data_IF_148491883724
#
_entry.id   IF_148491883724
#
_cell.length_a   1.000
_cell.length_b   1.000
_cell.length_c   1.000
_cell.angle_alpha   90.00
_cell.angle_beta   90.00
_cell.angle_gamma   90.00
#
_symmetry.space_group_name_H-M   'P 1'
#
loop_
_entity.id
_entity.type
_entity.pdbx_description
1 polymer ?
#
# COMPACT_ATOMS: atom_id res chain seq x y z
N UNK A 1 19.80 63.07 14.94
CA UNK A 1 18.93 63.67 13.44
C UNK A 1 18.68 62.35 12.91
N UNK A 2 17.58 62.08 11.88
CA UNK A 2 15.90 62.56 11.95
C UNK A 2 15.57 60.84 12.00
N UNK A 3 14.45 60.30 13.02
CA UNK A 3 13.65 59.74 12.81
C UNK A 3 12.22 61.12 12.19
N UNK A 4 11.09 60.43 11.58
CA UNK A 4 10.16 60.05 12.47
C UNK A 4 9.25 58.97 11.59
N UNK A 5 8.13 58.40 12.07
CA UNK A 5 6.78 58.38 12.39
C UNK A 5 6.40 57.46 10.73
N UNK A 6 4.47 56.65 10.56
CA UNK A 6 3.78 56.80 11.92
C UNK A 6 3.04 55.58 11.26
N UNK A 7 2.35 54.48 11.60
CA UNK A 7 1.04 54.03 12.15
C UNK A 7 0.22 54.54 10.96
N UNK A 8 -0.44 53.01 10.91
CA UNK A 8 -1.87 53.25 11.27
C UNK A 8 -2.70 51.90 11.43
N UNK A 9 -3.47 51.98 11.91
CA UNK A 9 -4.46 50.78 12.44
C UNK A 9 -5.90 50.78 11.64
N UNK A 10 -6.55 49.81 10.94
CA UNK A 10 -7.96 50.10 10.55
C UNK A 10 -8.56 48.61 11.20
N UNK A 11 -9.00 48.24 11.90
CA UNK A 11 -10.36 47.44 11.90
C UNK A 11 -11.39 47.92 13.21
N UNK A 12 -12.43 47.46 12.94
CA UNK A 12 -13.63 46.75 11.67
C UNK A 12 -14.68 47.53 11.85
N UNK A 13 -15.65 46.96 11.23
CA UNK A 13 -16.95 46.78 11.92
C UNK A 13 -18.18 45.50 12.01
N UNK A 14 -18.28 45.47 13.56
CA UNK A 14 -19.72 44.14 13.72
C UNK A 14 -20.93 44.86 12.86
N UNK A 15 -21.70 43.94 12.67
CA UNK A 15 -23.28 43.30 12.70
C UNK A 15 -23.88 42.52 13.28
N UNK A 16 -24.13 42.75 14.28
CA UNK A 16 -25.15 41.43 14.99
C UNK A 16 -26.76 41.57 14.57
N UNK A 17 -27.94 41.18 15.32
CA UNK A 17 -29.04 40.83 15.40
C UNK A 17 -29.64 39.95 14.31
N UNK A 18 -30.52 39.01 14.29
CA UNK A 18 -31.73 38.59 15.72
C UNK A 18 -32.51 37.94 15.12
N UNK A 19 -33.19 36.96 16.29
CA UNK A 19 -34.94 36.57 16.10
C UNK A 19 -35.29 35.66 15.21
N UNK A 20 -36.00 34.96 15.13
CA UNK A 20 -37.24 34.47 16.12
C UNK A 20 -37.69 32.89 15.67
N UNK A 21 -38.77 32.44 16.71
CA UNK A 21 -38.99 31.01 16.70
C UNK A 21 -40.43 31.13 16.12
N UNK A 22 -41.06 30.27 16.15
CA UNK A 22 -42.79 29.90 16.49
C UNK A 22 -43.44 29.23 14.41
N UNK A 23 -43.76 27.98 15.22
CA UNK A 23 -44.76 27.13 15.54
C UNK A 23 -45.77 26.88 14.49
N UNK A 24 -45.98 25.71 14.27
CA UNK A 24 -47.54 25.18 14.12
C UNK A 24 -48.17 24.71 13.13
N UNK A 25 -48.96 23.54 13.56
CA UNK A 25 -50.10 22.98 12.58
C UNK A 25 -49.75 21.77 11.65
N UNK A 26 -50.14 20.78 11.55
CA UNK A 26 -50.66 19.65 12.15
C UNK A 26 -51.56 18.50 11.04
N UNK A 27 -51.72 17.49 12.18
CA UNK A 27 -52.90 16.47 11.52
C UNK A 27 -53.48 16.13 10.44
N UNK A 28 -53.13 14.55 10.47
CA UNK A 28 -54.20 13.62 10.64
C UNK A 28 -54.07 12.34 10.56
N UNK A 29 -53.74 11.28 11.19
CA UNK A 29 -55.08 10.16 11.80
C UNK A 29 -55.18 9.17 11.09
N UNK A 30 -54.92 8.01 11.09
CA UNK A 30 -55.94 6.47 11.20
C UNK A 30 -55.30 5.74 11.52
N UNK A 31 -56.19 4.91 12.12
CA UNK A 31 -55.72 3.86 12.82
C UNK A 31 -56.00 2.62 12.34
N UNK A 32 -55.70 1.58 12.38
CA UNK A 32 -56.54 0.04 12.65
C UNK A 32 -55.59 -1.14 12.16
N UNK A 33 -55.36 -2.63 12.01
CA UNK A 33 -55.57 -2.49 13.37
C UNK A 33 -54.98 -4.09 13.24
N UNK A 34 -54.87 -4.83 14.65
CA UNK A 34 -53.76 -6.14 14.81
C UNK A 34 -55.01 -7.20 14.77
N UNK A 35 -54.11 -8.27 13.63
CA UNK A 35 -54.80 -9.71 14.14
C UNK A 35 -53.81 -10.84 13.50
N UNK A 36 -53.75 -11.58 14.15
CA UNK A 36 -52.67 -13.15 14.19
C UNK A 36 -53.76 -14.25 14.94
N UNK A 37 -53.71 -15.49 14.54
CA UNK A 37 -53.49 -16.35 13.62
C UNK A 37 -54.23 -17.79 13.30
N UNK A 38 -54.54 -18.00 12.51
CA UNK A 38 -54.64 -19.46 12.40
C UNK A 38 -54.03 -19.84 11.20
N UNK A 39 -53.28 -21.24 11.37
CA UNK A 39 -53.00 -22.91 10.80
C UNK A 39 -53.18 -23.12 9.43
N UNK A 40 -53.06 -23.54 8.08
CA UNK A 40 -53.20 -24.50 7.62
C UNK A 40 -52.24 -24.78 6.59
N UNK A 41 -51.51 -25.59 6.46
CA UNK A 41 -51.17 -26.41 4.96
C UNK A 41 -51.53 -27.90 4.79
N UNK A 42 -51.85 -28.44 3.65
CA UNK A 42 -50.41 -28.24 2.30
C UNK A 42 -50.98 -28.68 1.27
N UNK A 43 -50.37 -28.18 0.38
CA UNK A 43 -49.94 -29.31 -0.93
C UNK A 43 -49.24 -28.21 -2.04
N UNK A 44 -47.97 -28.80 -2.32
CA UNK A 44 -47.05 -28.64 -3.65
C UNK A 44 -47.52 -28.04 -4.67
N UNK A 45 -45.93 -27.00 -4.65
CA UNK A 45 -45.76 -26.07 -5.74
C UNK A 45 -44.03 -26.13 -5.70
N UNK A 46 -43.25 -26.62 -6.22
CA UNK A 46 -41.84 -26.47 -6.24
C UNK A 46 -41.73 -25.31 -6.72
N UNK A 47 -41.70 -24.03 -6.09
CA UNK A 47 -41.15 -22.81 -6.51
C UNK A 47 -39.52 -22.75 -6.05
N UNK A 48 -38.52 -22.67 -7.26
CA UNK A 48 -37.64 -22.34 -7.22
C UNK A 48 -37.47 -20.72 -6.42
N UNK A 49 -36.78 -20.19 -5.71
CA UNK A 49 -36.90 -19.20 -5.08
C UNK A 49 -35.94 -18.30 -6.13
N UNK A 50 -36.74 -16.73 -6.60
CA UNK A 50 -36.21 -16.21 -7.27
C UNK A 50 -34.69 -15.42 -6.98
N UNK A 51 -33.29 -16.02 -7.42
CA UNK A 51 -32.26 -14.89 -6.55
C UNK A 51 -32.34 -13.96 -7.37
N UNK A 52 -32.42 -12.48 -6.09
CA UNK A 52 -32.94 -11.41 -6.16
C UNK A 52 -31.55 -10.74 -7.45
N UNK A 53 -31.54 -10.86 -8.32
CA UNK A 53 -30.60 -10.17 -9.35
C UNK A 53 -30.93 -9.20 -9.17
N UNK A 54 -29.52 -8.12 -8.95
CA UNK A 54 -29.80 -6.65 -9.11
C UNK A 54 -30.06 -5.94 -10.52
N UNK A 55 -30.75 -5.43 -10.76
CA UNK A 55 -31.17 -4.76 -11.43
C UNK A 55 -30.14 -4.27 -12.51
N UNK A 56 -30.33 -4.64 -13.91
CA UNK A 56 -29.17 -4.27 -14.65
C UNK A 56 -29.07 -2.40 -15.24
N UNK A 57 -27.97 -2.42 -14.76
CA UNK A 57 -27.22 -0.95 -14.86
C UNK A 57 -27.20 -0.08 -15.96
N UNK A 58 -27.92 0.96 -16.49
CA UNK A 58 -28.43 1.49 -17.71
C UNK A 58 -26.51 1.82 -18.11
N UNK A 59 -26.50 2.22 -19.44
CA UNK A 59 -24.96 2.42 -20.55
C UNK A 59 -25.30 4.23 -19.72
N UNK A 60 -23.99 4.74 -19.40
CA UNK A 60 -24.22 6.04 -18.98
C UNK A 60 -24.09 7.27 -20.11
N UNK A 61 -23.52 6.48 -21.00
CA UNK A 61 -23.28 7.30 -22.35
C UNK A 61 -22.39 6.23 -23.25
N UNK A 62 -22.87 6.84 -24.56
CA UNK A 62 -22.30 6.09 -25.99
C UNK A 62 -21.09 6.94 -26.32
N UNK A 63 -20.97 8.15 -25.98
CA UNK A 63 -19.55 8.99 -26.01
C UNK A 63 -18.64 8.64 -24.75
N UNK A 64 -17.31 8.52 -25.38
CA UNK A 64 -16.09 7.95 -24.48
C UNK A 64 -16.22 8.87 -23.37
N UNK A 65 -15.66 10.29 -23.64
CA UNK A 65 -15.27 11.19 -22.77
C UNK A 65 -16.82 11.29 -21.65
N UNK A 66 -18.14 11.63 -22.28
CA UNK A 66 -19.02 11.69 -21.31
C UNK A 66 -19.28 9.98 -20.05
N UNK A 67 -18.87 9.24 -21.05
CA UNK A 67 -18.80 7.59 -20.35
C UNK A 67 -17.78 7.99 -19.09
N UNK A 68 -16.59 7.99 -19.42
CA UNK A 68 -15.59 7.91 -18.73
C UNK A 68 -15.69 9.12 -17.37
N UNK A 69 -16.24 10.28 -17.79
CA UNK A 69 -16.72 10.75 -16.59
C UNK A 69 -17.58 10.52 -15.67
N UNK A 70 -18.08 10.02 -16.04
CA UNK A 70 -19.27 9.12 -15.27
C UNK A 70 -18.68 7.78 -14.76
N UNK A 71 -18.23 6.93 -15.15
CA UNK A 71 -17.42 5.89 -14.85
C UNK A 71 -16.24 6.28 -13.45
N UNK A 72 -15.44 7.56 -13.52
CA UNK A 72 -14.96 7.80 -12.75
C UNK A 72 -15.52 8.21 -11.37
N UNK A 73 -17.29 8.62 -11.20
CA UNK A 73 -17.02 9.15 -10.56
C UNK A 73 -18.13 8.16 -9.35
N UNK A 74 -18.36 7.15 -9.96
CA UNK A 74 -19.72 5.64 -9.47
C UNK A 74 -19.17 4.58 -9.61
N UNK A 75 -18.21 4.19 -8.27
CA UNK A 75 -17.50 2.63 -8.01
C UNK A 75 -18.38 1.60 -8.69
N UNK A 76 -19.72 1.68 -8.26
CA UNK A 76 -20.65 0.95 -8.35
C UNK A 76 -21.34 0.72 -10.13
N UNK A 77 -21.13 1.80 -10.83
CA UNK A 77 -21.24 1.96 -12.09
C UNK A 77 -19.61 1.62 -13.00
N UNK A 78 -18.05 1.49 -12.21
CA UNK A 78 -17.20 1.32 -12.18
C UNK A 78 -16.95 -0.69 -12.56
N UNK A 79 -17.88 -1.14 -11.39
CA UNK A 79 -17.87 -2.30 -11.52
C UNK A 79 -18.42 -2.96 -12.83
N UNK A 80 -20.08 -2.31 -12.64
CA UNK A 80 -20.55 -2.82 -13.46
C UNK A 80 -20.27 -2.90 -15.06
N UNK A 81 -19.81 -2.03 -15.51
CA UNK A 81 -18.77 -1.67 -16.71
C UNK A 81 -17.91 -2.05 -16.83
N UNK A 82 -17.27 -2.92 -16.19
CA UNK A 82 -16.04 -3.51 -16.24
C UNK A 82 -16.19 -5.05 -16.65
N UNK A 83 -15.38 -5.53 -18.01
CA UNK A 83 -15.33 -6.85 -18.20
C UNK A 83 -15.44 -8.13 -16.87
N UNK A 84 -15.72 -9.10 -17.01
CA UNK A 84 -15.43 -10.45 -16.26
C UNK A 84 -14.14 -10.75 -15.62
N UNK A 85 -13.58 -10.41 -17.03
CA UNK A 85 -11.96 -10.53 -16.90
C UNK A 85 -11.12 -9.21 -17.40
N UNK A 86 -10.13 -8.55 -17.43
CA UNK A 86 -9.29 -7.32 -17.25
C UNK A 86 -8.18 -7.76 -17.37
N UNK A 87 -7.49 -7.60 -18.09
CA UNK A 87 -6.12 -7.33 -18.28
C UNK A 87 -5.84 -6.29 -17.33
N UNK A 88 -4.41 -6.90 -16.84
CA UNK A 88 -3.70 -5.90 -15.58
C UNK A 88 -2.47 -5.99 -16.05
N UNK A 89 -1.83 -5.10 -16.31
CA UNK A 89 -0.45 -5.09 -16.75
C UNK A 89 0.61 -3.86 -16.24
N UNK A 90 1.99 -4.10 -15.80
CA UNK A 90 3.00 -2.85 -15.67
C UNK A 90 4.15 -3.20 -16.57
N UNK A 91 4.72 -1.94 -16.47
CA UNK A 91 6.14 -2.35 -17.83
C UNK A 91 6.87 -3.06 -17.16
N UNK A 92 7.76 -3.82 -17.54
CA UNK A 92 8.45 -4.60 -16.83
C UNK A 92 10.01 -4.11 -17.21
N UNK A 93 10.49 -3.51 -16.66
CA UNK A 93 12.04 -2.32 -17.43
C UNK A 93 12.83 -3.43 -16.97
N UNK A 94 12.88 -4.53 -16.48
CA UNK A 94 14.45 -5.47 -16.61
C UNK A 94 13.95 -6.61 -18.06
N UNK A 95 12.66 -6.24 -18.92
CA UNK A 95 12.50 -7.33 -19.89
C UNK A 95 13.55 -7.20 -20.63
N UNK A 96 13.90 -7.82 -21.24
CA UNK A 96 15.16 -7.42 -22.57
C UNK A 96 14.85 -8.20 -23.94
N UNK A 97 14.73 -7.75 -25.16
CA UNK A 97 15.71 -6.54 -25.11
C UNK A 97 15.21 -4.92 -24.85
N UNK A 98 14.37 -4.67 -24.59
CA UNK A 98 13.53 -3.47 -24.83
C UNK A 98 12.49 -3.67 -23.34
N UNK A 99 11.67 -2.91 -22.50
CA UNK A 99 10.99 -2.72 -21.54
C UNK A 99 9.87 -3.19 -21.76
N UNK A 100 9.13 -4.50 -21.58
CA UNK A 100 8.03 -5.02 -22.15
C UNK A 100 6.67 -5.10 -21.36
N UNK A 101 5.37 -5.68 -21.61
CA UNK A 101 4.42 -5.13 -20.99
C UNK A 101 4.00 -6.43 -19.97
N UNK A 102 4.22 -6.67 -18.91
CA UNK A 102 4.01 -7.74 -18.30
C UNK A 102 2.60 -7.99 -18.12
N UNK A 103 1.72 -9.10 -18.91
CA UNK A 103 -0.19 -8.64 -18.55
C UNK A 103 -0.84 -9.80 -17.73
N UNK A 104 -0.92 -9.59 -16.74
CA UNK A 104 -2.01 -10.48 -15.60
C UNK A 104 -3.53 -10.68 -15.92
N UNK A 105 -4.09 -11.60 -16.47
CA UNK A 105 -5.20 -11.27 -16.57
C UNK A 105 -5.64 -11.27 -15.12
N UNK A 106 -7.11 -10.59 -14.81
CA UNK A 106 -7.53 -10.83 -13.42
C UNK A 106 -8.92 -10.84 -13.91
N UNK A 107 -9.99 -11.70 -12.65
CA UNK A 107 -11.41 -11.25 -12.51
C UNK A 107 -11.75 -10.42 -12.17
N UNK A 108 -12.84 -9.84 -12.04
CA UNK A 108 -13.10 -8.28 -12.45
C UNK A 108 -13.76 -8.51 -10.14
N UNK A 109 -14.10 -9.90 -9.62
CA UNK A 109 -14.11 -9.66 -8.58
C UNK A 109 -12.92 -10.09 -7.85
N UNK A 110 -12.43 -9.80 -8.04
CA UNK A 110 -10.56 -9.70 -7.62
C UNK A 110 -10.42 -8.88 -7.59
N UNK A 111 -10.75 -7.15 -8.79
CA UNK A 111 -10.36 -6.15 -8.26
C UNK A 111 -11.20 -5.28 -7.34
N UNK A 112 -10.45 -4.53 -6.75
CA UNK A 112 -10.58 -3.61 -6.13
C UNK A 112 -11.29 -2.14 -6.29
N UNK A 113 -12.34 -2.00 -6.50
CA UNK A 113 -12.97 -0.79 -6.84
C UNK A 113 -13.29 0.55 -6.28
N UNK A 114 -12.86 1.60 -6.30
CA UNK A 114 -13.22 2.14 -7.82
C UNK A 114 -11.32 1.93 -8.18
N UNK A 115 -11.25 1.49 -9.90
CA UNK A 115 -10.59 1.19 -10.35
C UNK A 115 -10.09 2.61 -10.83
N UNK A 116 -10.41 3.57 -10.63
CA UNK A 116 -10.26 4.51 -11.85
C UNK A 116 -10.98 6.04 -10.57
N UNK A 117 -9.97 6.68 -10.13
CA UNK A 117 -9.88 7.84 -9.07
C UNK A 117 -11.38 8.81 -9.97
N UNK A 118 -11.61 9.30 -8.70
CA UNK A 118 -13.19 10.20 -9.65
C UNK A 118 -12.16 11.49 -10.06
N UNK A 119 -13.15 12.77 -10.39
CA UNK A 119 -12.35 13.77 -10.58
C UNK A 119 -11.90 14.76 -9.61
N UNK A 120 -12.24 14.63 -8.24
CA UNK A 120 -11.89 15.13 -7.56
C UNK A 120 -10.38 14.76 -6.92
N UNK A 121 -10.26 13.82 -7.05
CA UNK A 121 -8.67 12.49 -6.42
C UNK A 121 -7.88 13.14 -7.73
N UNK A 122 -8.85 13.28 -8.93
CA UNK A 122 -7.57 13.43 -9.92
C UNK A 122 -6.93 14.66 -10.07
N UNK A 123 -7.68 16.00 -9.50
CA UNK A 123 -7.26 17.57 -9.34
C UNK A 123 -6.09 17.36 -8.24
N UNK A 124 -6.62 16.37 -7.13
CA UNK A 124 -5.40 16.53 -6.16
C UNK A 124 -4.48 16.17 -6.55
N UNK A 125 -3.76 14.98 -7.46
CA UNK A 125 -2.96 14.51 -7.80
C UNK A 125 -2.17 14.91 -9.10
N UNK A 126 -2.59 16.05 -9.55
CA UNK A 126 -2.69 16.99 -10.76
C UNK A 126 -2.38 15.72 -11.92
N UNK A 127 -3.77 14.84 -12.15
CA UNK A 127 -3.82 13.54 -13.23
C UNK A 127 -4.37 14.41 -14.47
N UNK A 128 -4.12 14.79 -15.69
CA UNK A 128 -4.88 15.13 -16.44
C UNK A 128 -5.49 13.77 -17.73
N UNK A 129 -6.46 13.97 -17.54
CA UNK A 129 -7.64 12.89 -18.75
C UNK A 129 -6.58 13.41 -20.77
N UNK A 130 -6.44 12.47 -21.00
CA UNK A 130 -5.75 12.58 -22.27
C UNK A 130 -6.48 11.51 -23.07
N UNK A 131 -7.46 11.61 -24.05
CA UNK A 131 -7.60 10.78 -25.06
C UNK A 131 -6.64 10.10 -25.98
N UNK A 132 -6.23 9.53 -26.41
CA UNK A 132 -4.64 8.37 -27.11
C UNK A 132 -4.87 7.89 -28.04
N UNK A 133 -6.22 7.13 -28.39
CA UNK A 133 -6.61 6.15 -29.46
C UNK A 133 -8.39 6.13 -28.87
N UNK A 134 -9.45 6.47 -30.23
CA UNK A 134 -10.70 6.11 -30.17
C UNK A 134 -11.27 5.44 -31.29
N UNK A 135 -10.52 4.46 -31.77
CA UNK A 135 -11.25 3.54 -33.41
C UNK A 135 -11.82 2.39 -32.63
N UNK A 136 -12.68 1.45 -33.70
CA UNK A 136 -12.49 0.15 -33.99
C UNK A 136 -13.68 -0.13 -32.94
N UNK A 137 -14.56 0.64 -32.22
CA UNK A 137 -14.82 0.26 -31.00
C UNK A 137 -13.88 0.15 -29.64
N UNK A 138 -12.44 0.47 -29.94
CA UNK A 138 -11.82 0.29 -28.57
C UNK A 138 -11.18 1.83 -28.60
N UNK A 139 -11.05 1.84 -27.49
CA UNK A 139 -10.78 3.53 -26.63
C UNK A 139 -9.63 3.05 -25.99
N UNK A 140 -8.15 4.04 -26.23
CA UNK A 140 -7.45 4.36 -24.93
C UNK A 140 -7.91 5.68 -24.02
N UNK A 141 -7.36 5.71 -23.05
CA UNK A 141 -7.33 7.11 -22.24
C UNK A 141 -6.36 6.88 -21.03
N UNK A 142 -5.35 7.75 -21.17
CA UNK A 142 -4.79 8.21 -19.76
C UNK A 142 -4.99 9.13 -19.08
N UNK A 143 -4.77 9.12 -17.93
CA UNK A 143 -4.40 9.76 -16.59
C UNK A 143 -3.46 9.76 -16.65
N UNK A 144 -2.82 11.29 -16.51
CA UNK A 144 -1.09 11.47 -16.57
C UNK A 144 -1.21 12.91 -15.90
N UNK A 145 0.64 12.69 -15.33
CA UNK A 145 1.00 13.97 -14.73
C UNK A 145 1.82 14.89 -15.98
N UNK A 146 1.62 16.11 -16.06
CA UNK A 146 2.31 16.80 -17.36
C UNK A 146 3.61 16.61 -16.87
N UNK A 147 4.50 16.57 -17.67
CA UNK A 147 5.98 16.87 -17.88
C UNK A 147 6.87 15.81 -16.97
N UNK A 148 5.93 14.41 -16.57
CA UNK A 148 6.50 13.20 -16.03
C UNK A 148 5.80 11.96 -17.16
N UNK A 149 7.03 11.13 -16.81
CA UNK A 149 6.73 9.49 -17.22
C UNK A 149 5.78 8.87 -16.55
N UNK A 150 4.45 9.18 -16.08
CA UNK A 150 3.80 9.12 -14.63
C UNK A 150 2.73 8.89 -15.63
N UNK A 151 1.69 7.65 -15.96
CA UNK A 151 0.36 7.69 -16.82
C UNK A 151 0.16 6.59 -16.40
N UNK A 152 -1.50 6.41 -15.99
CA UNK A 152 -2.19 5.03 -15.92
C UNK A 152 -3.24 5.27 -17.61
N UNK A 153 -2.98 3.96 -17.84
CA UNK A 153 -3.90 3.61 -19.00
C UNK A 153 -5.29 3.30 -18.79
N UNK A 154 -6.38 3.30 -19.39
CA UNK A 154 -7.20 2.62 -19.30
C UNK A 154 -7.88 2.45 -20.78
N UNK A 155 -7.70 0.85 -21.08
CA UNK A 155 -8.43 0.62 -21.97
C UNK A 155 -9.94 0.17 -22.10
N UNK A 156 -11.09 0.46 -23.04
CA UNK A 156 -12.15 0.17 -23.31
C UNK A 156 -12.34 -0.74 -24.53
N UNK A 157 -13.14 -1.03 -24.50
CA UNK A 157 -14.64 -1.87 -25.61
C UNK A 157 -15.27 -1.10 -25.63
N UNK A 158 -15.90 -1.10 -26.65
CA UNK A 158 -17.69 -0.63 -26.88
C UNK A 158 -18.42 -2.06 -27.68
N UNK A 159 -18.88 -2.49 -27.10
CA UNK A 159 -20.09 -3.11 -27.76
C UNK A 159 -21.22 -2.22 -27.68
N UNK A 160 -22.00 -3.27 -26.38
CA UNK A 160 -23.58 -2.27 -26.62
C UNK A 160 -23.23 -1.06 -25.74
N UNK A 161 -22.56 -1.02 -24.76
CA UNK A 161 -21.91 0.47 -23.84
C UNK A 161 -20.31 0.68 -23.59
N UNK A 162 -19.57 0.97 -23.36
CA UNK A 162 -17.91 1.25 -22.90
C UNK A 162 -17.98 0.18 -21.70
N UNK A 163 -17.15 -0.77 -22.09
CA UNK A 163 -16.62 -1.79 -21.08
C UNK A 163 -14.98 -1.53 -20.14
N UNK A 164 -14.68 -1.39 -19.30
CA UNK A 164 -13.23 -1.53 -18.85
C UNK A 164 -12.67 -3.06 -19.21
N UNK A 165 -11.71 -3.44 -20.29
CA UNK A 165 -11.02 -4.42 -20.42
C UNK A 165 -9.67 -4.49 -20.29
N UNK A 166 -8.85 -3.29 -20.11
CA UNK A 166 -7.26 -3.23 -19.53
C UNK A 166 -6.94 -2.16 -18.85
N UNK A 167 -6.37 -2.33 -17.65
CA UNK A 167 -5.96 -1.33 -17.28
C UNK A 167 -3.90 -1.45 -17.31
N UNK A 168 -3.80 -0.39 -17.45
CA UNK A 168 -1.77 -0.42 -17.23
C UNK A 168 -1.61 0.82 -16.18
N UNK A 169 -1.43 0.15 -14.98
CA UNK A 169 -0.38 1.15 -14.28
C UNK A 169 0.83 0.53 -14.09
N UNK A 170 2.31 2.26 -14.33
CA UNK A 170 3.09 1.07 -13.75
C UNK A 170 3.18 1.10 -12.44
N UNK A 171 2.39 1.44 -11.45
CA UNK A 171 2.86 1.25 -10.08
C UNK A 171 1.52 0.00 -10.01
N UNK A 172 1.74 -1.01 -10.93
CA UNK A 172 0.83 -2.28 -10.45
C UNK A 172 1.83 -2.92 -9.63
N UNK A 173 1.50 -3.15 -8.20
CA UNK A 173 3.18 -3.42 -7.41
C UNK A 173 2.75 -2.71 -6.26
N UNK A 174 2.43 -1.29 -6.64
CA UNK A 174 2.67 -0.68 -5.05
C UNK A 174 1.39 0.19 -5.36
N UNK A 175 0.18 0.07 -4.86
CA UNK A 175 -1.29 0.24 -4.10
C UNK A 175 -1.82 1.43 -5.13
N UNK A 176 -2.90 0.68 -5.24
CA UNK A 176 -4.34 1.39 -6.49
C UNK A 176 -4.43 2.98 -6.19
N UNK A 177 -4.62 3.59 -7.24
CA UNK A 177 -4.88 5.09 -7.02
C UNK A 177 -6.73 4.85 -7.46
N UNK A 178 -7.39 5.06 -6.01
CA UNK A 178 -8.89 4.81 -6.16
C UNK A 178 -9.33 4.29 -4.63
N UNK A 179 -8.90 4.43 -3.88
CA UNK A 179 -8.91 4.61 -2.05
C UNK A 179 -10.09 5.86 -2.06
N UNK A 180 -11.45 5.82 -2.22
CA UNK A 180 -12.35 6.25 -1.74
C UNK A 180 -13.01 5.46 -0.60
N UNK A 181 -13.31 5.55 0.58
CA UNK A 181 -13.22 5.45 1.42
C UNK A 181 -14.66 4.20 1.57
N UNK A 182 -13.79 3.13 1.77
CA UNK A 182 -15.05 2.21 2.01
C UNK A 182 -15.28 2.43 3.39
N UNK A 183 -16.59 2.56 4.02
CA UNK A 183 -17.19 2.97 5.14
C UNK A 183 -16.64 2.37 6.13
N UNK A 184 -15.78 2.79 6.60
CA UNK A 184 -14.37 2.75 7.70
C UNK A 184 -15.02 2.15 8.45
N UNK A 185 -15.02 0.60 8.25
CA UNK A 185 -14.77 -0.58 9.47
C UNK A 185 -13.89 -0.19 10.16
N UNK A 186 -14.92 0.66 11.46
CA UNK A 186 -13.99 0.91 12.41
C UNK A 186 -12.62 0.72 12.89
N UNK A 187 -11.96 -0.69 12.30
CA UNK A 187 -10.72 -0.91 12.60
C UNK A 187 -9.82 0.23 11.60
N UNK A 188 -10.32 0.23 10.55
CA UNK A 188 -9.08 0.69 9.46
C UNK A 188 -8.33 2.22 9.61
N UNK A 189 -9.48 2.86 10.16
CA UNK A 189 -9.13 4.27 10.61
C UNK A 189 -8.38 4.02 12.32
N UNK A 190 -8.90 3.01 12.77
CA UNK A 190 -8.01 2.94 14.24
C UNK A 190 -6.57 2.55 13.64
N UNK A 191 -6.70 1.65 12.81
CA UNK A 191 -4.40 0.96 12.27
C UNK A 191 -4.04 1.72 12.21
N UNK A 192 -4.82 2.93 10.79
CA UNK A 192 -4.04 4.12 11.25
C UNK A 192 -3.43 5.07 11.85
N UNK A 193 -4.32 5.25 12.94
CA UNK A 193 -4.04 6.09 14.29
C UNK A 193 -3.45 4.95 15.20
N UNK A 194 -3.01 4.03 15.00
CA UNK A 194 -2.39 2.82 16.12
C UNK A 194 -0.99 2.94 15.84
N UNK A 195 -0.37 3.22 14.38
CA UNK A 195 0.74 3.02 13.39
C UNK A 195 1.12 5.17 13.42
N UNK A 196 0.42 5.72 13.66
CA UNK A 196 0.43 6.97 13.71
C UNK A 196 1.38 7.08 15.11
N UNK A 197 0.34 6.69 16.24
CA UNK A 197 0.42 6.69 18.02
C UNK A 197 2.00 6.09 18.06
N UNK A 198 2.23 4.79 17.24
CA UNK A 198 3.75 3.73 17.48
C UNK A 198 4.69 5.14 16.51
N UNK A 199 4.60 5.23 15.81
CA UNK A 199 5.47 6.61 14.97
C UNK A 199 5.73 7.39 15.69
N UNK A 200 4.74 8.55 16.52
CA UNK A 200 4.95 9.24 17.97
C UNK A 200 5.51 8.90 18.94
N UNK A 201 5.48 7.43 19.42
CA UNK A 201 6.04 7.07 20.49
C UNK A 201 7.51 6.66 20.28
N UNK A 202 7.43 6.64 19.01
CA UNK A 202 9.22 5.91 18.39
C UNK A 202 10.00 7.23 18.12
N UNK A 203 9.59 8.19 17.39
CA UNK A 203 10.38 9.27 16.61
C UNK A 203 9.78 10.85 17.14
N UNK A 204 9.06 10.80 18.33
CA UNK A 204 8.60 11.85 18.90
C UNK A 204 7.48 12.71 18.58
N UNK A 205 7.16 13.82 19.30
CA UNK A 205 6.02 14.82 18.41
C UNK A 205 5.92 15.70 17.46
N UNK A 206 7.57 15.35 16.90
CA UNK A 206 7.40 16.31 15.63
C UNK A 206 7.07 16.20 13.99
N UNK A 207 6.11 15.68 14.00
CA UNK A 207 5.66 15.21 12.48
C UNK A 207 5.84 16.64 11.95
N UNK A 208 5.89 15.90 10.51
CA UNK A 208 6.04 17.20 9.28
C UNK A 208 4.99 17.00 8.54
N UNK A 209 3.87 17.71 8.84
CA UNK A 209 2.86 17.12 7.64
C UNK A 209 3.05 18.04 6.51
N UNK A 210 3.79 18.76 6.16
CA UNK A 210 4.03 19.21 4.69
C UNK A 210 5.38 17.60 4.06
N UNK A 211 6.10 16.65 4.92
CA UNK A 211 6.54 16.05 3.88
C UNK A 211 5.98 14.73 4.46
N UNK A 212 4.25 14.43 5.03
CA UNK A 212 3.97 13.25 5.79
C UNK A 212 5.13 12.81 6.51
N UNK A 213 5.78 12.37 7.25
CA UNK A 213 6.88 11.89 7.84
C UNK A 213 7.75 12.08 9.47
N UNK A 214 8.18 12.00 9.97
CA UNK A 214 8.82 12.22 11.31
C UNK A 214 10.30 12.42 11.00
N UNK A 215 10.62 13.93 10.91
CA UNK A 215 12.46 14.08 11.17
C UNK A 215 13.37 13.06 12.23
N UNK A 216 14.18 12.74 11.39
CA UNK A 216 14.92 11.69 12.95
C UNK A 216 16.30 12.23 12.27
N UNK A 217 17.25 12.15 13.47
CA UNK A 217 18.77 11.60 12.97
C UNK A 217 19.23 10.57 13.40
N UNK A 218 19.87 10.53 12.65
CA UNK A 218 20.95 9.32 12.57
C UNK A 218 22.66 9.42 12.55
N UNK A 219 23.34 8.08 13.51
CA UNK A 219 24.49 8.59 14.09
C UNK A 219 25.53 7.52 13.78
N UNK A 220 26.43 6.93 13.04
CA UNK A 220 26.83 6.15 12.64
C UNK A 220 28.40 6.07 13.27
N UNK A 221 28.49 6.75 14.14
CA UNK A 221 29.49 7.21 15.18
C UNK A 221 30.83 7.94 14.53
N UNK A 222 30.82 8.41 13.22
CA UNK A 222 31.42 9.54 12.46
C UNK A 222 30.55 11.00 12.50
N UNK A 223 29.69 10.33 11.51
CA UNK A 223 28.70 11.68 10.98
C UNK A 223 27.58 11.50 11.60
N UNK A 224 26.61 12.37 11.37
CA UNK A 224 25.01 12.85 11.91
C UNK A 224 24.52 12.95 10.25
N UNK A 225 23.55 12.15 10.18
CA UNK A 225 22.44 11.85 9.16
C UNK A 225 20.91 12.72 9.56
N UNK A 226 20.24 13.65 8.64
CA UNK A 226 18.93 13.91 9.17
C UNK A 226 18.10 12.67 8.25
N UNK A 227 17.02 12.37 8.51
CA UNK A 227 16.10 11.84 7.53
C UNK A 227 14.94 11.99 7.96
N UNK A 228 13.83 11.64 7.57
CA UNK A 228 12.62 11.98 7.35
C UNK A 228 11.89 10.18 7.33
N UNK A 229 11.39 9.60 8.34
CA UNK A 229 10.77 8.38 8.43
C UNK A 229 8.99 8.47 8.24
N UNK A 230 8.98 7.60 7.48
CA UNK A 230 7.31 7.76 7.36
C UNK A 230 7.11 5.98 7.47
N UNK A 231 5.72 5.70 7.58
CA UNK A 231 5.20 4.42 7.79
C UNK A 231 5.15 3.98 6.52
N UNK A 232 5.18 2.67 5.85
CA UNK A 232 4.96 1.91 4.89
C UNK A 232 3.51 1.32 5.14
N UNK A 233 2.91 0.36 4.41
CA UNK A 233 1.69 -0.25 4.77
C UNK A 233 2.08 -1.34 5.99
N UNK A 234 0.80 -1.07 6.30
CA UNK A 234 0.76 -2.05 7.78
C UNK A 234 -0.04 -3.31 7.41
N UNK A 235 0.40 -4.11 7.94
CA UNK A 235 -0.51 -5.37 8.10
C UNK A 235 -0.83 -6.44 9.42
N UNK A 236 -2.04 -6.67 9.59
CA UNK A 236 -2.47 -7.17 11.03
C UNK A 236 -2.88 -8.71 10.55
N UNK A 237 -2.35 -9.45 11.79
CA UNK A 237 -1.41 -11.00 11.61
C UNK A 237 -2.42 -11.60 12.82
N UNK A 238 -3.28 -12.67 12.72
CA UNK A 238 -3.68 -13.28 14.19
C UNK A 238 -2.36 -14.49 14.38
N UNK A 239 -2.23 -14.81 14.95
CA UNK A 239 -1.25 -15.51 15.86
C UNK A 239 -1.79 -16.32 16.83
N UNK A 240 -0.95 -17.60 17.39
CA UNK A 240 -1.56 -18.13 18.35
C UNK A 240 -1.28 -17.51 20.01
N UNK A 241 -0.26 -16.42 20.03
CA UNK A 241 0.02 -15.52 21.12
C UNK A 241 -0.98 -14.06 21.03
N UNK A 242 -1.90 -14.38 19.70
CA UNK A 242 -2.82 -13.16 19.99
C UNK A 242 -2.67 -12.23 18.55
N UNK A 243 -3.58 -10.93 18.15
CA UNK A 243 -3.53 -10.56 17.15
C UNK A 243 -1.85 -9.34 16.48
N UNK A 244 -1.12 -9.17 16.12
CA UNK A 244 -0.47 -8.62 16.14
C UNK A 244 -0.65 -7.31 14.86
N UNK A 245 0.20 -6.18 14.69
CA UNK A 245 0.19 -5.04 13.65
C UNK A 245 1.79 -4.84 13.13
N UNK A 246 1.76 -5.22 12.04
CA UNK A 246 3.57 -5.23 11.58
C UNK A 246 3.46 -4.17 10.86
N UNK A 247 4.50 -3.35 10.77
CA UNK A 247 4.54 -2.14 9.40
C UNK A 247 6.33 -2.03 9.64
N UNK A 248 6.27 -1.90 8.51
CA UNK A 248 8.02 -1.23 8.13
C UNK A 248 7.88 0.56 8.44
N UNK A 249 9.16 1.24 8.42
CA UNK A 249 9.30 2.12 8.46
C UNK A 249 10.53 3.04 8.03
N UNK A 250 10.11 3.63 6.66
CA UNK A 250 11.27 3.78 5.86
C UNK A 250 11.60 5.14 5.42
N UNK A 251 13.25 6.23 5.35
CA UNK A 251 13.25 7.59 4.78
C UNK A 251 12.56 7.82 3.60
N UNK A 252 12.37 8.94 3.39
CA UNK A 252 12.13 9.39 1.81
C UNK A 252 13.39 9.97 1.77
N UNK A 253 13.77 9.40 0.31
CA UNK A 253 15.03 9.63 -0.64
C UNK A 253 15.07 10.94 -0.71
N UNK A 254 14.71 11.93 -1.12
CA UNK A 254 14.32 13.17 -1.85
C UNK A 254 14.14 13.73 -1.18
N UNK A 255 14.72 15.17 -0.39
CA UNK A 255 14.59 16.44 -0.43
C UNK A 255 15.51 17.70 -0.37
N UNK A 256 15.56 18.49 -1.08
CA UNK A 256 15.85 19.89 -0.80
C UNK A 256 14.49 20.66 -1.03
N UNK A 257 14.17 21.59 -0.69
CA UNK A 257 12.95 22.86 -0.83
C UNK A 257 14.04 24.32 -0.84
N UNK A 258 15.90 24.12 -1.27
CA UNK A 258 16.35 25.16 -0.15
C UNK A 258 16.29 25.67 1.26
N UNK A 259 16.45 24.35 1.29
CA UNK A 259 17.96 24.45 1.87
C UNK A 259 17.79 23.29 3.44
N UNK A 260 16.63 22.63 3.27
CA UNK A 260 15.89 21.41 4.42
C UNK A 260 16.84 20.17 3.42
N UNK A 261 17.62 20.20 3.36
CA UNK A 261 18.54 19.05 2.27
C UNK A 261 18.36 17.86 3.06
N UNK A 262 18.36 16.56 2.21
CA UNK A 262 18.61 15.42 1.92
C UNK A 262 19.40 14.96 0.47
N UNK A 263 20.44 15.05 0.48
CA UNK A 263 21.05 15.31 -0.81
C UNK A 263 22.33 14.05 -0.11
N UNK A 264 21.55 12.37 -0.72
CA UNK A 264 22.57 11.48 0.05
C UNK A 264 23.32 11.04 -1.29
N UNK A 265 24.54 10.80 -0.31
CA UNK A 265 26.06 10.19 -1.58
C UNK A 265 25.27 9.06 -1.75
N UNK A 266 26.11 8.36 -2.64
CA UNK A 266 25.64 7.37 -3.20
C UNK A 266 26.40 5.73 -1.94
N UNK A 267 27.14 6.38 -1.14
CA UNK A 267 27.75 5.74 0.17
C UNK A 267 26.83 5.71 1.18
N UNK A 268 25.37 6.88 1.40
CA UNK A 268 24.94 6.89 2.17
C UNK A 268 23.89 6.09 2.50
N UNK A 269 23.27 5.14 3.16
CA UNK A 269 22.29 4.70 3.61
C UNK A 269 21.11 4.88 3.45
N UNK A 270 20.08 4.31 3.05
CA UNK A 270 18.63 4.38 3.52
C UNK A 270 18.56 3.59 4.85
N UNK A 271 17.24 4.33 5.50
CA UNK A 271 17.05 3.79 6.91
C UNK A 271 15.67 3.23 6.94
N UNK A 272 15.85 2.10 7.31
CA UNK A 272 14.55 1.10 7.50
C UNK A 272 14.21 1.63 9.67
N UNK A 273 12.67 1.49 9.78
CA UNK A 273 12.25 1.18 11.15
C UNK A 273 11.88 0.01 10.61
N UNK A 274 11.57 -0.58 12.11
CA UNK A 274 10.54 -2.05 11.80
C UNK A 274 9.72 -2.39 13.06
N UNK A 275 8.58 -2.27 13.01
CA UNK A 275 7.53 -2.74 14.11
C UNK A 275 7.15 -3.67 13.81
N UNK A 276 6.44 -4.55 15.56
CA UNK A 276 6.17 -5.22 15.49
C UNK A 276 4.86 -4.82 16.81
N UNK A 277 3.49 -4.64 17.15
CA UNK A 277 3.07 -3.84 17.80
C UNK A 277 1.37 -5.42 17.96
N UNK A 278 1.25 -5.58 19.55
CA UNK A 278 0.27 -6.60 19.76
C UNK A 278 -1.06 -6.23 20.61
N UNK A 279 -2.32 -6.41 20.07
CA UNK A 279 -3.11 -6.23 20.91
C UNK A 279 -2.84 -6.98 22.58
N UNK A 280 -3.41 -6.14 23.56
CA UNK A 280 -3.08 -6.51 24.68
C UNK A 280 -4.85 -7.16 25.32
N UNK A 281 -5.14 -7.25 26.31
CA UNK A 281 -6.41 -7.77 26.79
C UNK A 281 -7.48 -7.53 27.19
N UNK A 282 -7.02 -5.66 26.91
CA UNK A 282 -7.96 -4.18 27.22
C UNK A 282 -8.11 -3.87 25.93
N UNK A 283 -7.72 -4.54 25.27
CA UNK A 283 -7.82 -4.22 23.35
C UNK A 283 -6.96 -2.74 23.41
N UNK A 284 -5.87 -2.89 23.87
CA UNK A 284 -4.68 -1.61 23.71
C UNK A 284 -3.99 -2.37 22.76
N UNK A 285 -3.23 -1.38 22.04
CA UNK A 285 -2.09 -1.73 21.31
C UNK A 285 -0.42 -1.19 21.79
N UNK A 286 0.35 -2.47 21.79
CA UNK A 286 1.89 -2.21 22.80
C UNK A 286 2.82 -2.80 21.77
N UNK A 287 3.79 -1.83 21.75
CA UNK A 287 5.38 -2.19 20.72
C UNK A 287 5.55 -3.24 21.47
N UNK A 288 5.74 -4.54 20.86
CA UNK A 288 6.39 -5.76 20.90
C UNK A 288 8.16 -5.39 20.72
N UNK A 289 8.09 -5.42 19.70
CA UNK A 289 9.47 -5.10 19.20
C UNK A 289 9.75 -4.00 18.08
N UNK A 290 10.23 -3.33 18.31
CA UNK A 290 10.64 -2.32 17.72
C UNK A 290 12.15 -1.68 17.42
N UNK A 291 12.57 -1.61 16.18
CA UNK A 291 14.20 -0.84 15.58
C UNK A 291 13.52 0.70 14.72
N UNK A 292 13.67 1.24 15.46
CA UNK A 292 13.69 2.76 14.89
C UNK A 292 14.45 3.19 13.73
N UNK A 293 15.90 2.96 13.63
CA UNK A 293 16.41 3.31 12.31
C UNK A 293 17.71 2.30 11.86
N UNK A 294 17.12 1.49 11.36
CA UNK A 294 18.34 0.33 11.17
C UNK A 294 18.86 1.06 9.44
N UNK A 295 20.23 1.43 9.29
CA UNK A 295 21.26 1.29 7.71
C UNK A 295 20.67 0.01 6.87
N UNK A 296 19.86 0.39 5.65
CA UNK A 296 19.28 -0.39 4.73
C UNK A 296 19.59 0.18 3.61
N UNK A 297 20.21 -0.76 2.47
CA UNK A 297 20.23 0.08 1.32
C UNK A 297 21.36 1.17 0.62
N UNK A 298 20.82 2.39 0.29
CA UNK A 298 22.09 3.14 -0.64
C UNK A 298 21.53 4.00 -1.12
N UNK A 299 22.32 5.64 -1.23
CA UNK A 299 21.61 6.34 -2.33
C UNK A 299 20.99 6.86 -1.14
N UNK A 300 20.85 6.96 -0.18
CA UNK A 300 19.32 7.16 0.49
C UNK A 300 17.95 6.01 0.56
N UNK A 301 18.00 5.58 0.16
CA UNK A 301 16.89 3.96 -0.31
C UNK A 301 17.56 2.86 0.44
N UNK A 302 16.02 3.14 0.79
CA UNK A 302 16.52 1.06 1.28
C UNK A 302 15.63 0.51 0.36
N UNK A 303 16.19 -0.43 -0.73
CA UNK A 303 15.08 -1.10 -1.80
C UNK A 303 13.91 -1.48 -1.21
N UNK A 304 13.53 -1.32 0.04
CA UNK A 304 12.23 -1.98 1.18
C UNK A 304 10.94 -1.46 1.00
N UNK A 305 10.23 -0.57 -0.29
CA UNK A 305 8.70 -0.09 -0.44
C UNK A 305 7.51 -1.05 -0.04
N UNK A 306 8.06 -2.09 -0.99
CA UNK A 306 7.36 -3.22 -0.99
C UNK A 306 7.71 -4.58 0.09
N UNK A 307 8.40 -4.03 0.80
CA UNK A 307 8.92 -5.24 1.51
C UNK A 307 7.83 -5.46 2.56
N UNK A 308 7.03 -6.54 2.89
CA UNK A 308 6.11 -7.63 3.56
C UNK A 308 6.61 -8.16 4.35
N UNK A 309 5.82 -8.39 5.67
CA UNK A 309 6.25 -9.15 6.63
C UNK A 309 5.91 -10.12 6.39
N UNK A 310 6.91 -11.28 6.64
CA UNK A 310 7.56 -12.69 6.75
C UNK A 310 7.05 -13.44 7.76
N UNK A 311 6.30 -14.48 7.93
CA UNK A 311 6.23 -15.50 9.52
C UNK A 311 7.13 -16.14 9.31
N UNK A 312 8.11 -15.76 10.33
CA UNK A 312 9.98 -16.73 10.60
C UNK A 312 9.04 -17.97 11.61
N UNK A 313 8.11 -17.86 12.54
CA UNK A 313 8.01 -19.02 12.79
C UNK A 313 6.36 -19.21 13.93
N UNK A 314 6.10 -20.00 14.50
CA UNK A 314 4.64 -19.70 15.26
C UNK A 314 4.09 -18.70 15.48
N UNK A 315 4.73 -17.83 16.00
CA UNK A 315 4.31 -16.65 16.44
C UNK A 315 4.91 -15.58 16.39
N UNK A 316 5.98 -15.41 15.37
CA UNK A 316 7.12 -14.40 15.15
C UNK A 316 7.24 -14.33 13.82
N UNK A 317 7.26 -12.62 13.26
CA UNK A 317 7.05 -12.55 11.76
C UNK A 317 8.48 -10.85 12.20
N UNK A 318 8.64 -11.10 10.67
CA UNK A 318 10.14 -10.36 10.62
C UNK A 318 10.07 -9.86 8.89
N UNK A 319 10.95 -10.00 8.07
CA UNK A 319 11.53 -9.19 6.94
C UNK A 319 12.57 -10.39 6.77
N UNK A 320 12.55 -10.26 5.63
CA UNK A 320 13.10 -10.50 4.35
C UNK A 320 13.88 -9.97 3.37
N UNK A 321 14.40 -8.79 3.51
CA UNK A 321 14.56 -7.75 3.00
C UNK A 321 15.40 -8.45 2.19
N UNK A 322 15.91 -7.75 0.47
CA UNK A 322 16.87 -7.46 -0.63
C UNK A 322 17.56 -6.04 -0.65
N UNK A 323 18.79 -5.78 -0.41
CA UNK A 323 19.59 -4.86 -0.26
C UNK A 323 21.00 -4.74 -1.73
N UNK A 324 20.80 -4.24 -2.09
CA UNK A 324 22.14 -4.27 -3.66
C UNK A 324 22.02 -3.23 -4.73
N UNK A 325 22.40 -3.29 -5.44
CA UNK A 325 22.57 -2.40 -6.59
C UNK A 325 23.47 -2.74 -7.72
N UNK A 326 23.78 -1.66 -8.77
CA UNK A 326 24.31 -2.07 -10.19
C UNK A 326 25.50 -1.06 -9.90
N UNK A 327 26.98 -2.08 -10.18
CA UNK A 327 28.21 -0.98 -10.03
C UNK A 327 28.99 -1.43 -11.44
N UNK A 328 28.60 -0.30 -12.52
CA UNK A 328 29.42 -0.87 -13.48
C UNK A 328 29.02 -1.45 -14.82
N UNK A 329 27.49 -2.09 -14.51
CA UNK A 329 27.11 -3.29 -15.25
C UNK A 329 26.62 -4.04 -14.43
N UNK A 330 27.50 -4.56 -12.95
CA UNK A 330 27.15 -5.70 -12.67
C UNK A 330 26.53 -5.74 -11.13
N UNK A 331 25.55 -6.50 -10.71
CA UNK A 331 24.37 -5.94 -9.90
C UNK A 331 25.26 -7.24 -9.26
N UNK A 332 24.85 -6.51 -7.95
CA UNK A 332 25.37 -7.52 -6.32
C UNK A 332 24.08 -7.01 -5.98
N UNK A 333 23.65 -8.32 -5.02
CA UNK A 333 22.62 -7.77 -4.26
C UNK A 333 22.73 -9.27 -3.00
N UNK A 334 22.53 -9.07 -1.67
CA UNK A 334 22.23 -9.55 -0.55
C UNK A 334 20.38 -9.60 0.19
N UNK A 335 20.31 -11.00 0.65
CA UNK A 335 19.33 -10.92 1.06
C UNK A 335 19.31 -10.43 2.79
N UNK A 336 18.81 -9.63 3.43
CA UNK A 336 19.09 -9.88 5.25
C UNK A 336 17.66 -9.83 5.70
N UNK A 337 17.70 -10.91 6.49
CA UNK A 337 16.58 -11.54 7.23
C UNK A 337 16.50 -11.05 9.17
N UNK A 338 15.55 -9.81 9.18
CA UNK A 338 15.13 -9.43 10.70
C UNK A 338 13.99 -10.03 10.93
N UNK A 339 14.14 -10.03 12.40
CA UNK A 339 13.18 -10.75 13.33
C UNK A 339 13.48 -10.69 14.80
N UNK A 340 12.22 -10.38 15.24
CA UNK A 340 12.23 -9.68 17.06
C UNK A 340 13.14 -10.35 17.54
N UNK A 341 14.30 -9.46 18.35
CA UNK A 341 14.82 -10.43 19.59
C UNK A 341 15.24 -9.69 20.51
N UNK A 342 14.75 -9.87 21.69
CA UNK A 342 14.57 -9.01 23.03
C UNK A 342 13.74 -7.76 22.73
N UNK A 343 12.85 -7.70 22.52
CA UNK A 343 11.72 -6.46 22.06
C UNK A 343 12.79 -5.71 20.86
N UNK A 344 13.46 -5.86 20.12
CA UNK A 344 13.87 -5.38 19.24
C UNK A 344 13.78 -5.81 17.55
N UNK A 345 13.62 -5.33 16.42
CA UNK A 345 14.39 -6.03 15.30
C UNK A 345 15.91 -6.02 14.99
N UNK A 346 16.36 -7.29 15.22
CA UNK A 346 17.73 -7.40 14.52
C UNK A 346 17.75 -8.53 13.33
N UNK A 347 19.14 -7.84 12.53
CA UNK A 347 19.62 -8.88 11.34
C UNK A 347 19.94 -10.44 12.21
N UNK A 348 19.10 -11.09 11.63
CA UNK A 348 19.25 -12.50 11.97
C UNK A 348 20.16 -12.86 11.28
N UNK A 349 20.40 -12.85 9.97
CA UNK A 349 20.49 -13.79 9.27
C UNK A 349 20.76 -12.79 7.55
N UNK A 350 22.06 -13.31 6.80
CA UNK A 350 22.58 -12.40 5.47
C UNK A 350 22.78 -13.91 4.56
N UNK A 351 22.07 -13.45 3.17
CA UNK A 351 22.18 -14.50 2.28
C UNK A 351 22.56 -13.85 1.22
N UNK A 352 23.94 -14.16 0.24
CA UNK A 352 24.10 -13.73 -0.78
C UNK A 352 23.13 -13.97 -2.19
N UNK A 353 22.85 -13.24 -3.19
CA UNK A 353 21.67 -12.68 -3.87
C UNK A 353 22.45 -13.42 -5.09
N UNK A 354 23.14 -12.36 -5.68
CA UNK A 354 24.13 -11.80 -7.21
C UNK A 354 25.09 -11.52 -6.42
N UNK A 355 26.08 -12.17 -6.88
CA UNK A 355 27.88 -12.20 -6.29
C UNK A 355 28.65 -10.96 -7.83
N UNK A 356 28.54 -10.49 -7.35
CA UNK A 356 29.86 -9.74 -8.78
C UNK A 356 30.62 -10.94 -9.38
N UNK A 357 31.65 -11.81 -8.78
CA UNK A 357 31.81 -13.00 -9.78
C UNK A 357 31.21 -14.03 -10.46
N UNK A 358 29.89 -14.17 -9.83
CA UNK A 358 29.16 -14.66 -10.58
C UNK A 358 27.83 -14.11 -10.77
N UNK A 359 27.70 -13.48 -11.89
CA UNK A 359 26.05 -12.71 -12.67
C UNK A 359 25.05 -13.67 -13.05
N UNK A 360 25.59 -14.45 -13.42
CA UNK A 360 24.63 -15.87 -14.16
C UNK A 360 24.02 -16.71 -12.62
N UNK A 361 23.87 -16.29 -11.78
CA UNK A 361 23.22 -17.27 -10.14
C UNK A 361 22.76 -16.10 -9.17
N UNK A 362 21.46 -16.94 -8.90
CA UNK A 362 21.34 -15.69 -8.20
C UNK A 362 20.45 -16.65 -6.56
N UNK A 363 19.64 -16.39 -6.13
CA UNK A 363 19.46 -17.14 -4.97
C UNK A 363 17.90 -16.21 -4.63
N UNK A 364 17.24 -17.64 -4.23
CA UNK A 364 16.09 -17.57 -3.52
C UNK A 364 15.74 -17.95 -2.01
N UNK A 365 15.70 -17.23 -1.39
CA UNK A 365 15.00 -17.54 -0.02
C UNK A 365 13.29 -17.12 0.14
N UNK A 366 13.16 -18.64 0.80
CA UNK A 366 11.83 -18.81 1.32
C UNK A 366 11.97 -19.56 2.98
N UNK A 367 10.37 -19.28 3.40
CA UNK A 367 10.39 -20.12 4.76
C UNK A 367 9.70 -21.33 4.34
N UNK A 368 10.32 -22.69 5.22
CA UNK A 368 9.64 -24.28 5.20
C UNK A 368 9.07 -23.96 6.69
N UNK A 369 7.68 -23.42 6.19
CA UNK A 369 6.93 -23.75 6.97
C UNK A 369 5.79 -25.16 7.46
N UNK A 370 6.96 -25.83 6.71
CA UNK A 370 5.98 -27.84 6.92
C UNK A 370 6.11 -27.48 8.25
N UNK A 371 6.65 -27.31 9.62
CA UNK A 371 6.30 -27.56 11.02
C UNK A 371 5.32 -26.17 11.03
N UNK A 372 3.95 -26.33 11.08
CA UNK A 372 3.91 -24.97 11.81
C UNK A 372 3.36 -24.28 13.42
N UNK A 373 4.20 -25.75 14.11
CA UNK A 373 4.30 -25.22 15.53
C UNK A 373 5.59 -24.94 15.55
N UNK A 374 6.89 -24.91 15.13
CA UNK A 374 7.82 -24.84 15.24
C UNK A 374 8.08 -23.36 15.51
N UNK A 375 8.74 -22.84 16.75
CA UNK A 375 8.78 -20.86 17.46
C UNK A 375 9.86 -20.36 16.40
N UNK A 376 10.76 -21.25 15.49
CA UNK A 376 11.24 -20.62 14.30
C UNK A 376 11.17 -21.71 13.22
N UNK A 377 10.98 -21.09 12.12
CA UNK A 377 10.81 -21.83 10.44
C UNK A 377 11.98 -21.79 10.05
N UNK A 378 12.66 -22.65 9.38
CA UNK A 378 14.04 -23.19 8.84
C UNK A 378 13.70 -22.80 7.77
N UNK A 379 14.59 -21.62 6.91
CA UNK A 379 15.10 -21.02 5.49
C UNK A 379 15.31 -21.98 5.12
N UNK A 380 14.91 -21.99 3.39
CA UNK A 380 14.84 -22.53 2.23
C UNK A 380 15.91 -21.70 1.06
N UNK A 381 16.86 -22.12 0.93
CA UNK A 381 17.82 -21.29 0.11
C UNK A 381 18.11 -22.03 -1.36
N UNK A 382 17.19 -21.56 -2.18
CA UNK A 382 17.45 -21.89 -3.56
C UNK A 382 18.61 -21.53 -4.63
N UNK A 383 19.40 -22.12 -5.37
CA UNK A 383 20.16 -21.64 -6.25
C UNK A 383 19.80 -21.62 -7.57
N UNK A 384 19.00 -20.40 -8.52
CA UNK A 384 18.81 -20.66 -9.23
C UNK A 384 19.71 -19.89 -10.81
N UNK A 385 19.64 -20.82 -11.62
CA UNK A 385 20.90 -20.28 -12.77
C UNK A 385 20.11 -20.61 -14.02
N UNK A 386 20.11 -19.25 -15.04
CA UNK A 386 18.80 -19.43 -15.82
C UNK A 386 17.81 -19.68 -15.94
N UNK A 387 16.97 -19.20 -14.84
CA UNK A 387 15.84 -19.13 -14.11
C UNK A 387 15.75 -20.78 -13.87
N UNK A 388 16.36 -21.78 -13.66
CA UNK A 388 16.12 -23.10 -12.99
C UNK A 388 16.75 -23.18 -11.58
N UNK A 389 16.01 -23.98 -10.89
CA UNK A 389 16.20 -24.27 -9.82
C UNK A 389 17.64 -25.45 -10.02
N UNK A 390 18.95 -24.99 -9.65
CA UNK A 390 20.19 -25.86 -9.49
C UNK A 390 20.58 -26.04 -8.60
N UNK A 391 20.14 -25.73 -6.68
CA UNK A 391 20.70 -25.79 -6.24
C UNK A 391 19.73 -25.82 -4.56
N UNK A 392 19.73 -26.51 -3.41
CA UNK A 392 18.62 -26.02 -2.59
C UNK A 392 19.59 -26.31 -0.85
N UNK A 393 19.07 -25.92 -0.24
CA UNK A 393 19.95 -25.70 1.20
C UNK A 393 18.67 -25.21 2.22
N UNK A 394 18.39 -26.04 2.97
CA UNK A 394 17.41 -25.61 4.72
C UNK A 394 18.76 -25.16 5.25
N UNK A 395 18.37 -24.19 5.91
CA UNK A 395 19.08 -23.80 6.48
C UNK A 395 18.05 -23.32 7.64
N UNK A 396 18.91 -23.90 9.19
CA UNK A 396 17.45 -24.17 10.39
C UNK A 396 18.31 -22.57 11.51
N UNK A 397 17.39 -22.49 12.19
CA UNK A 397 18.08 -20.90 13.00
C UNK A 397 18.35 -21.55 14.38
N UNK A 398 19.48 -21.30 14.26
CA UNK A 398 20.63 -21.61 15.81
C UNK A 398 19.40 -20.58 17.03
N UNK A 399 18.57 -21.23 17.73
CA UNK A 399 18.05 -20.16 18.91
C UNK A 399 19.18 -20.27 19.86
N UNK A 400 20.58 -20.46 20.17
CA UNK A 400 21.24 -20.47 21.33
C UNK A 400 21.70 -18.97 20.47
N UNK A 401 22.23 -18.26 19.32
CA UNK A 401 23.07 -17.46 18.75
C UNK A 401 21.92 -16.37 18.07
N UNK A 402 20.20 -16.67 18.20
CA UNK A 402 19.55 -16.23 17.66
C UNK A 402 19.82 -15.38 16.02
N UNK A 403 20.36 -16.48 15.45
CA UNK A 403 20.15 -16.39 13.55
C UNK A 403 20.13 -17.63 13.13
N UNK A 404 19.87 -16.96 11.63
CA UNK A 404 20.39 -18.11 10.36
C UNK A 404 21.39 -18.40 10.28
N UNK A 405 22.55 -19.33 10.43
CA UNK A 405 24.04 -19.61 9.91
C UNK A 405 24.28 -18.98 8.21
N UNK A 406 25.28 -18.54 7.73
CA UNK A 406 25.28 -18.53 7.06
C UNK A 406 25.44 -19.56 6.30
N UNK A 407 25.05 -19.78 4.62
CA UNK A 407 25.12 -21.08 4.22
C UNK A 407 26.84 -21.56 4.37
N UNK A 408 27.08 -22.98 3.58
CA UNK A 408 28.53 -23.22 3.80
C UNK A 408 28.58 -22.96 2.47
N UNK A 409 29.80 -21.86 2.12
CA UNK A 409 30.33 -21.57 1.09
C UNK A 409 31.00 -22.44 0.00
N UNK A 410 29.95 -22.61 -1.10
CA UNK A 410 30.02 -24.03 -2.03
C UNK A 410 31.14 -23.57 -3.02
#
# INVERSE_FOLDING_TARGET
MIAPDARSRIAPPRRAFGIASTLLFAVALAACDTSKPATASPADGAAQAPNAGAAPVACPSQQLSAFVAAFAEDPALQKAFTAATVDTAFVDMNAQPEPAESVEPLARETLHFPVMPNRAQQRKEGLQYREIANEGGRAVVALEIPDTDAQLLYTFRRDACWTLVKIVDPAFGKAFPGEAPKPAAQGAANVDAIVRDAMRAQYGDGYDAERDCWPTTYDDGNDSFDYCMRPAKSTTVETPAGKQLLFLAHNIQDFDAKTRRYSYSRLDPGLIGLFALSLDAKGGWTVRAATKAEPFGMEGDCGCNDAQPTRLGRDDYGWILRSGGVWQGVVVSDFSVYAPVQGKYASVGTFGDVAEDDQTVSHRVTVDASNPDAPHYPLIVATVREQREVGRETVAFDAKRMRYPAPKAR
#
